data_IF_797780289248
#
_entry.id   IF_797780289248
#
_cell.length_a   1.000
_cell.length_b   1.000
_cell.length_c   1.000
_cell.angle_alpha   90.00
_cell.angle_beta   90.00
_cell.angle_gamma   90.00
#
_symmetry.space_group_name_H-M   'P 1'
#
loop_
_entity.id
_entity.type
_entity.pdbx_description
1 polymer ?
#
# COMPACT_ATOMS: atom_id res chain seq x y z
N UNK A 1 9.09 -35.31 59.84
CA UNK A 1 9.24 -34.99 58.30
C UNK A 1 8.43 -34.18 57.54
N UNK A 2 8.94 -32.91 57.17
CA UNK A 2 8.59 -31.82 56.50
C UNK A 2 8.89 -31.58 55.20
N UNK A 3 8.35 -31.78 54.02
CA UNK A 3 7.82 -31.61 52.79
C UNK A 3 8.07 -30.12 52.66
N UNK A 4 8.95 -29.49 52.06
CA UNK A 4 8.18 -28.08 51.36
C UNK A 4 8.08 -28.07 50.12
N UNK A 5 7.02 -27.85 49.33
CA UNK A 5 6.88 -28.02 48.11
C UNK A 5 6.88 -26.53 47.77
N UNK A 6 7.96 -26.08 47.23
CA UNK A 6 8.37 -25.24 46.04
C UNK A 6 7.31 -24.76 44.65
N UNK A 7 6.48 -24.25 44.98
CA UNK A 7 6.02 -24.08 43.98
C UNK A 7 6.34 -22.93 42.70
N UNK A 8 6.93 -23.17 41.77
CA UNK A 8 7.15 -22.10 40.65
C UNK A 8 6.27 -22.00 40.03
N UNK A 9 6.15 -20.56 40.47
CA UNK A 9 5.04 -20.29 39.33
C UNK A 9 5.43 -19.15 37.92
N UNK A 10 5.38 -19.87 36.66
CA UNK A 10 5.56 -19.92 35.81
C UNK A 10 5.45 -18.57 35.18
N UNK A 11 5.06 -17.20 35.13
CA UNK A 11 4.67 -16.55 34.50
C UNK A 11 4.65 -16.36 32.91
N UNK A 12 3.81 -16.85 32.79
CA UNK A 12 3.51 -16.34 31.02
C UNK A 12 3.36 -15.41 30.70
N UNK A 13 4.82 -14.51 30.08
CA UNK A 13 4.45 -12.78 29.77
C UNK A 13 3.65 -12.81 28.05
N UNK A 14 2.32 -12.54 28.60
CA UNK A 14 1.56 -12.27 27.03
C UNK A 14 2.36 -10.35 26.24
N UNK A 15 3.45 -11.03 25.11
CA UNK A 15 3.89 -10.26 24.59
C UNK A 15 2.40 -9.57 23.56
N UNK A 16 2.43 -7.91 23.93
CA UNK A 16 1.08 -7.12 23.34
C UNK A 16 1.49 -7.18 21.88
N UNK A 17 1.15 -7.12 21.19
CA UNK A 17 1.51 -6.87 19.77
C UNK A 17 1.32 -5.18 19.23
N UNK A 18 2.20 -4.53 19.74
CA UNK A 18 2.48 -3.03 19.31
C UNK A 18 1.60 -2.74 18.12
N UNK A 19 0.36 -1.95 18.01
CA UNK A 19 -0.55 -1.88 16.89
C UNK A 19 0.39 -0.34 16.47
N UNK A 20 0.69 -0.46 15.60
CA UNK A 20 2.08 0.40 14.38
C UNK A 20 0.57 1.42 13.88
N UNK A 21 0.22 2.33 14.97
CA UNK A 21 -0.64 3.58 14.25
C UNK A 21 -0.29 4.34 13.54
N UNK A 22 -0.88 4.43 12.36
CA UNK A 22 -0.54 4.80 11.08
C UNK A 22 -0.65 6.15 11.10
N UNK A 23 0.62 7.26 10.54
CA UNK A 23 0.75 8.81 10.64
C UNK A 23 -0.44 9.28 10.12
N UNK A 24 -1.04 10.49 10.67
CA UNK A 24 -2.19 10.94 10.48
C UNK A 24 -2.51 11.35 9.05
N UNK A 25 -1.99 11.61 8.28
CA UNK A 25 -1.69 11.77 6.53
C UNK A 25 -2.65 10.46 6.32
N UNK A 26 -1.28 9.27 6.39
CA UNK A 26 -1.82 7.84 5.59
C UNK A 26 -3.19 7.34 6.13
N UNK A 27 -3.61 7.64 7.46
CA UNK A 27 -4.88 7.57 7.61
C UNK A 27 -6.15 8.19 6.73
N UNK A 28 -5.72 9.99 6.72
CA UNK A 28 -6.75 10.26 5.60
C UNK A 28 -6.53 9.60 4.06
N UNK A 29 -5.52 9.88 3.78
CA UNK A 29 -5.62 9.18 2.30
C UNK A 29 -6.16 7.92 2.11
N UNK A 30 -5.73 6.98 3.54
CA UNK A 30 -6.55 5.40 3.46
C UNK A 30 -8.16 5.59 3.35
N UNK A 31 -8.22 6.67 4.49
CA UNK A 31 -10.18 6.62 4.87
C UNK A 31 -10.47 7.39 2.83
N UNK A 32 -9.70 8.05 2.23
CA UNK A 32 -10.70 8.68 1.32
C UNK A 32 -10.88 8.19 0.35
N UNK A 33 -9.59 6.46 0.12
CA UNK A 33 -9.43 5.88 -0.83
C UNK A 33 -10.95 4.74 -0.71
N UNK A 34 -11.01 4.32 0.72
CA UNK A 34 -12.18 3.79 1.46
C UNK A 34 -13.84 4.10 0.91
N UNK A 35 -13.84 5.44 1.13
CA UNK A 35 -15.22 6.15 1.27
C UNK A 35 -15.07 6.04 -0.23
N UNK A 36 -14.75 6.06 -1.21
CA UNK A 36 -14.79 6.12 -2.94
C UNK A 36 -14.38 4.79 -3.55
N UNK A 37 -14.34 3.73 -3.20
CA UNK A 37 -14.24 2.41 -3.66
C UNK A 37 -15.15 2.25 -4.39
N UNK A 38 -16.03 1.71 -5.21
CA UNK A 38 -16.78 1.36 -6.82
C UNK A 38 -17.18 2.85 -7.15
N UNK A 39 -16.30 3.97 -6.75
CA UNK A 39 -16.60 4.80 -7.55
C UNK A 39 -16.02 5.53 -8.02
N UNK A 40 -15.91 6.57 -9.64
CA UNK A 40 -15.03 7.24 -9.80
C UNK A 40 -14.62 8.44 -8.95
N UNK A 41 -13.22 8.86 -9.08
CA UNK A 41 -13.18 10.33 -8.69
C UNK A 41 -11.92 10.65 -9.19
N UNK A 42 -13.01 12.22 -9.53
CA UNK A 42 -12.45 13.24 -10.83
C UNK A 42 -12.83 12.76 -12.39
N UNK A 43 -12.11 12.59 -13.15
CA UNK A 43 -12.10 12.10 -13.99
C UNK A 43 -12.24 10.24 -14.29
N UNK A 44 -11.56 10.18 -13.84
CA UNK A 44 -11.75 8.31 -13.74
C UNK A 44 -10.43 8.00 -14.31
N UNK A 45 -9.35 9.05 -14.10
CA UNK A 45 -7.84 8.81 -14.31
C UNK A 45 -7.23 8.14 -13.16
N UNK A 46 -6.18 7.48 -13.23
CA UNK A 46 -5.23 6.38 -12.35
C UNK A 46 -4.77 7.71 -11.33
N UNK A 47 -4.25 8.71 -11.71
CA UNK A 47 -3.67 9.74 -10.81
C UNK A 47 -4.71 10.87 -10.32
N UNK A 48 -6.14 10.23 -10.50
CA UNK A 48 -7.39 11.89 -9.92
C UNK A 48 -7.38 11.28 -8.53
N UNK A 49 -7.25 9.97 -7.86
CA UNK A 49 -7.34 9.43 -6.78
C UNK A 49 -6.22 9.53 -5.94
N UNK A 50 -5.15 9.79 -5.92
CA UNK A 50 -3.67 9.93 -5.31
C UNK A 50 -4.00 11.47 -5.21
N UNK A 51 -4.54 12.32 -5.76
CA UNK A 51 -4.42 14.14 -6.23
C UNK A 51 -5.53 14.11 -5.40
N UNK A 52 -7.09 13.76 -5.36
CA UNK A 52 -7.97 13.90 -4.17
C UNK A 52 -7.76 13.53 -3.49
N UNK A 53 -7.11 12.57 -3.12
CA UNK A 53 -6.83 12.03 -1.53
C UNK A 53 -5.92 12.51 -0.55
N UNK A 54 -4.77 13.04 -1.48
CA UNK A 54 -3.59 13.93 -1.14
C UNK A 54 -4.10 15.44 -0.83
N UNK A 55 -4.94 15.72 -1.39
CA UNK A 55 -5.68 17.55 -1.31
C UNK A 55 -6.60 17.88 -0.31
N UNK A 56 -7.11 16.43 -0.22
CA UNK A 56 -8.61 16.24 0.96
C UNK A 56 -7.80 15.82 2.45
N UNK A 57 -6.56 15.28 2.79
CA UNK A 57 -5.52 15.36 3.48
C UNK A 57 -5.28 16.36 4.26
N UNK A 58 -4.63 17.24 3.26
CA UNK A 58 -4.19 18.56 3.62
C UNK A 58 -2.40 18.22 3.60
N UNK A 59 -2.15 17.75 2.06
CA UNK A 59 -1.20 16.96 2.28
C UNK A 59 -0.05 17.94 0.95
N UNK A 60 1.72 18.16 1.46
CA UNK A 60 2.06 18.98 0.09
C UNK A 60 2.93 17.31 -0.56
N UNK A 61 2.61 18.12 -2.01
CA UNK A 61 2.86 17.65 -3.13
C UNK A 61 3.33 18.38 -4.30
N UNK A 62 3.70 17.69 -5.20
CA UNK A 62 4.54 18.27 -6.44
C UNK A 62 3.10 18.80 -7.48
N UNK A 63 2.26 18.37 -7.08
CA UNK A 63 0.56 18.75 -8.27
C UNK A 63 1.21 17.57 -9.70
N UNK A 64 2.13 16.82 -9.36
CA UNK A 64 2.35 16.52 -10.44
C UNK A 64 2.64 14.71 -10.24
N UNK A 65 4.04 14.35 -10.34
CA UNK A 65 4.40 12.89 -9.95
C UNK A 65 5.40 12.28 -8.86
N UNK A 66 5.18 13.64 -7.81
CA UNK A 66 6.26 13.09 -6.25
C UNK A 66 5.12 13.69 -5.52
N UNK A 67 4.32 12.44 -4.98
CA UNK A 67 3.28 12.24 -3.91
C UNK A 67 3.67 12.72 -2.50
N UNK A 68 5.22 13.03 -2.21
CA UNK A 68 5.54 13.49 -0.84
C UNK A 68 6.74 12.97 -1.14
N UNK A 69 7.07 12.87 0.22
CA UNK A 69 8.44 11.94 0.14
C UNK A 69 8.84 10.72 0.02
N UNK A 70 10.26 10.06 -0.69
CA UNK A 70 10.36 9.03 -1.35
C UNK A 70 10.18 8.03 0.19
N UNK A 71 9.75 6.85 0.23
CA UNK A 71 10.24 5.99 1.04
C UNK A 71 11.14 4.84 0.86
N UNK A 72 11.87 5.30 1.57
CA UNK A 72 13.39 4.68 1.63
C UNK A 72 13.23 2.77 2.01
N UNK A 73 12.73 2.15 0.60
CA UNK A 73 12.34 0.68 0.92
C UNK A 73 13.16 -0.15 1.45
N UNK A 74 14.59 0.07 1.62
CA UNK A 74 15.71 -0.93 2.16
C UNK A 74 15.68 -0.23 3.87
N UNK A 75 14.82 1.04 4.35
CA UNK A 75 15.35 1.37 5.06
C UNK A 75 14.01 1.35 6.28
N UNK A 76 12.66 1.23 5.34
CA UNK A 76 11.29 1.92 5.70
C UNK A 76 10.42 0.80 5.77
N UNK A 77 9.39 0.45 6.37
CA UNK A 77 8.07 -0.62 6.39
C UNK A 77 7.55 1.06 4.92
N UNK A 78 6.87 0.15 4.56
CA UNK A 78 5.60 0.70 3.26
C UNK A 78 4.25 0.30 3.93
N UNK A 79 3.32 1.76 4.37
CA UNK A 79 2.50 1.67 5.36
C UNK A 79 1.11 1.89 4.53
N UNK A 80 -0.19 1.14 4.40
CA UNK A 80 -1.10 1.56 3.80
C UNK A 80 -1.03 3.33 3.60
N UNK A 81 -1.96 4.01 2.84
CA UNK A 81 -1.95 5.34 2.70
C UNK A 81 -0.72 5.78 2.03
N UNK A 82 0.24 5.48 1.68
CA UNK A 82 1.62 5.91 0.92
C UNK A 82 1.31 5.51 -0.41
N UNK A 83 1.70 6.35 -1.61
CA UNK A 83 0.98 6.72 -2.60
C UNK A 83 2.37 5.87 -3.76
N UNK A 84 1.82 5.08 -4.62
CA UNK A 84 3.01 4.17 -5.29
C UNK A 84 2.77 4.76 -7.00
N UNK A 85 3.71 5.25 -7.50
CA UNK A 85 3.83 5.64 -8.81
C UNK A 85 4.63 4.34 -9.66
N UNK A 86 3.87 3.96 -10.63
CA UNK A 86 4.45 2.77 -11.34
C UNK A 86 5.12 3.35 -13.21
N UNK A 87 6.20 3.14 -13.07
CA UNK A 87 6.81 3.23 -14.40
C UNK A 87 7.53 2.63 -15.79
N UNK A 88 6.39 1.83 -16.49
CA UNK A 88 7.47 0.99 -17.80
C UNK A 88 7.05 -0.60 -16.85
N UNK A 89 6.37 -0.72 -16.22
CA UNK A 89 6.79 -1.84 -15.22
C UNK A 89 5.56 -3.56 -15.92
N UNK A 90 7.00 -4.37 -15.84
CA UNK A 90 6.33 -5.69 -16.69
C UNK A 90 6.59 -6.57 -15.05
N UNK A 91 5.04 -6.92 -14.99
CA UNK A 91 5.47 -8.31 -14.04
C UNK A 91 5.46 -9.56 -14.73
N UNK A 92 5.92 -10.71 -13.90
CA UNK A 92 6.25 -12.04 -14.50
C UNK A 92 4.99 -12.92 -13.68
N UNK A 93 4.23 -14.21 -13.64
CA UNK A 93 3.85 -14.78 -12.37
C UNK A 93 3.90 -16.27 -13.70
N UNK A 94 4.55 -16.61 -12.77
CA UNK A 94 4.74 -18.43 -13.78
C UNK A 94 3.92 -19.46 -12.49
N UNK A 95 2.88 -20.22 -13.10
CA UNK A 95 2.41 -21.63 -12.38
C UNK A 95 3.02 -22.63 -13.06
N UNK A 96 3.11 -23.65 -12.35
CA UNK A 96 3.28 -24.77 -12.87
C UNK A 96 3.06 -25.70 -14.68
N UNK A 97 2.02 -24.34 -14.79
CA UNK A 97 0.70 -24.76 -15.88
C UNK A 97 0.86 -23.23 -16.91
N UNK A 98 1.08 -22.46 -16.53
CA UNK A 98 0.62 -21.02 -16.85
C UNK A 98 1.61 -19.92 -16.83
N UNK A 99 2.00 -19.23 -17.95
CA UNK A 99 2.83 -17.90 -17.49
C UNK A 99 1.85 -16.65 -17.64
N UNK A 100 1.58 -15.48 -16.47
CA UNK A 100 1.26 -14.66 -17.30
C UNK A 100 2.03 -13.40 -16.93
N UNK A 101 1.70 -12.34 -17.60
CA UNK A 101 2.23 -10.96 -18.08
C UNK A 101 1.28 -9.99 -17.82
N UNK A 102 1.65 -9.22 -17.02
CA UNK A 102 0.69 -7.63 -16.64
C UNK A 102 2.20 -6.59 -17.16
N UNK A 103 1.39 -5.62 -17.81
CA UNK A 103 2.20 -4.12 -17.96
C UNK A 103 1.81 -3.12 -17.59
N UNK A 104 2.43 -2.29 -16.98
CA UNK A 104 1.69 -0.63 -16.47
C UNK A 104 2.33 0.29 -16.92
N UNK A 105 2.64 1.11 -17.87
CA UNK A 105 3.12 2.32 -18.76
C UNK A 105 3.51 3.10 -17.87
N UNK A 106 2.11 4.05 -17.19
CA UNK A 106 2.63 5.19 -16.24
C UNK A 106 1.05 4.72 -15.39
N UNK A 107 1.01 4.38 -14.59
CA UNK A 107 0.24 4.14 -13.53
C UNK A 107 0.61 4.74 -12.02
N UNK A 108 -0.44 5.04 -11.14
CA UNK A 108 -0.72 5.66 -9.66
C UNK A 108 -1.81 4.94 -9.11
N UNK A 109 -1.52 4.85 -7.93
CA UNK A 109 -1.94 3.90 -6.93
C UNK A 109 -1.96 4.38 -5.27
N UNK A 110 -2.85 4.10 -4.64
CA UNK A 110 -2.65 3.94 -3.02
C UNK A 110 -2.53 2.62 -2.74
N UNK A 111 -1.71 2.48 -1.83
CA UNK A 111 -1.40 1.48 -0.90
C UNK A 111 -2.55 1.05 0.06
N UNK A 112 -3.27 0.39 -0.53
CA UNK A 112 -4.68 0.29 1.22
C UNK A 112 -4.41 -0.44 2.02
N UNK A 113 -3.37 -1.64 1.96
CA UNK A 113 -3.28 -2.75 2.23
C UNK A 113 -1.82 -3.54 2.60
N UNK A 114 -0.98 -4.01 3.58
CA UNK A 114 0.10 -4.43 3.25
C UNK A 114 0.37 -5.78 3.58
N UNK A 115 1.01 -6.72 3.31
CA UNK A 115 0.75 -8.28 3.48
C UNK A 115 2.13 -8.73 4.10
N UNK A 116 3.34 -8.12 4.02
CA UNK A 116 4.49 -8.36 4.21
C UNK A 116 5.10 -8.81 2.68
N UNK A 117 6.50 -8.86 2.72
CA UNK A 117 7.01 -9.19 1.67
C UNK A 117 7.01 -8.75 0.23
N UNK A 118 6.77 -7.48 0.44
CA UNK A 118 6.04 -6.45 -0.81
C UNK A 118 4.74 -7.04 -1.91
N UNK A 119 4.18 -7.56 -0.85
CA UNK A 119 3.11 -8.13 -1.56
C UNK A 119 1.88 -6.66 -0.88
N UNK A 120 1.03 -6.21 -1.90
CA UNK A 120 0.03 -5.10 -1.47
C UNK A 120 -1.00 -5.40 -1.93
N UNK A 121 -2.19 -4.86 -1.43
CA UNK A 121 -3.49 -4.25 -1.86
C UNK A 121 -3.39 -2.67 -2.45
N UNK A 122 -3.75 -2.55 -3.23
CA UNK A 122 -3.37 -1.31 -4.36
C UNK A 122 -4.90 -0.77 -4.69
N UNK A 123 -5.55 0.79 -3.74
CA UNK A 123 -6.51 1.13 -4.28
C UNK A 123 -6.13 2.23 -5.33
N UNK A 124 -7.20 2.13 -6.94
CA UNK A 124 -7.07 2.89 -8.09
C UNK A 124 -8.19 2.52 -8.97
N UNK A 125 -7.17 3.40 -9.83
CA UNK A 125 -8.85 3.62 -11.18
C UNK A 125 -8.16 3.93 -12.49
N UNK A 126 -8.99 3.53 -13.29
CA UNK A 126 -7.98 2.96 -14.70
C UNK A 126 -7.80 1.80 -14.86
N UNK A 127 -8.00 0.97 -14.44
CA UNK A 127 -6.89 -0.26 -13.66
C UNK A 127 -7.66 -1.59 -13.89
N UNK A 128 -7.87 -2.60 -14.57
CA UNK A 128 -8.30 -3.90 -14.55
C UNK A 128 -9.85 -3.98 -14.31
N UNK A 129 -10.56 -4.93 -13.60
CA UNK A 129 -11.65 -4.86 -13.58
C UNK A 129 -12.74 -4.02 -13.98
N UNK A 130 -12.01 -3.24 -12.30
CA UNK A 130 -12.98 -1.85 -12.33
C UNK A 130 -12.94 -0.99 -12.73
N UNK A 131 -12.32 -0.74 -14.11
CA UNK A 131 -12.66 0.35 -15.06
C UNK A 131 -12.11 1.92 -14.40
N UNK A 132 -12.75 2.63 -14.29
CA UNK A 132 -12.72 4.08 -14.09
C UNK A 132 -12.85 4.03 -13.18
N UNK A 133 -13.45 3.31 -12.28
CA UNK A 133 -13.91 3.29 -10.52
C UNK A 133 -12.38 3.11 -9.63
N UNK A 134 -12.65 3.67 -8.43
CA UNK A 134 -11.73 2.66 -7.54
C UNK A 134 -12.05 1.23 -7.47
N UNK A 135 -10.93 1.12 -7.15
CA UNK A 135 -10.69 -0.72 -7.46
C UNK A 135 -9.79 -1.46 -6.59
N UNK A 136 -9.65 -2.07 -6.02
CA UNK A 136 -8.67 -3.36 -5.55
C UNK A 136 -8.21 -4.15 -6.01
N UNK A 137 -7.11 -4.04 -6.01
CA UNK A 137 -6.30 -5.43 -6.33
C UNK A 137 -4.80 -5.55 -5.76
N UNK A 138 -4.52 -6.80 -6.12
CA UNK A 138 -3.59 -7.66 -5.27
C UNK A 138 -2.39 -6.99 -6.40
N UNK A 139 -0.98 -6.63 -5.58
CA UNK A 139 0.44 -6.54 -6.35
C UNK A 139 1.13 -7.21 -5.29
N UNK A 140 2.66 -8.05 -6.19
CA UNK A 140 3.77 -8.30 -5.89
C UNK A 140 4.97 -8.04 -6.01
N UNK A 141 5.52 -7.36 -5.54
CA UNK A 141 6.55 -6.41 -6.03
C UNK A 141 7.99 -7.39 -6.72
N UNK A 142 7.81 -8.02 -5.93
CA UNK A 142 8.69 -9.83 -6.47
C UNK A 142 8.38 -10.09 -7.84
N UNK A 143 7.60 -10.04 -8.47
CA UNK A 143 7.49 -10.33 -9.56
C UNK A 143 7.45 -9.72 -10.90
N UNK A 144 7.90 -8.38 -10.52
CA UNK A 144 8.43 -7.28 -11.10
C UNK A 144 9.49 -7.67 -11.93
N UNK A 145 10.05 -7.73 -13.42
CA UNK A 145 11.05 -8.31 -14.34
C UNK A 145 11.48 -6.82 -14.89
N UNK A 146 10.38 -6.43 -15.20
CA UNK A 146 11.12 -5.07 -15.71
C UNK A 146 10.33 -3.36 -15.48
N UNK A 147 11.08 -2.55 -15.05
CA UNK A 147 10.75 -0.85 -15.18
C UNK A 147 10.60 -0.46 -13.78
N UNK A 148 10.44 0.86 -13.06
CA UNK A 148 10.53 1.25 -11.71
C UNK A 148 9.22 1.54 -11.41
N UNK A 149 9.18 1.25 -9.86
CA UNK A 149 8.35 1.90 -9.17
C UNK A 149 8.98 2.50 -8.00
N UNK A 150 8.15 3.99 -7.53
CA UNK A 150 8.69 4.89 -6.56
C UNK A 150 6.91 5.16 -6.05
N UNK A 151 7.84 4.72 -4.46
CA UNK A 151 6.68 4.72 -3.32
C UNK A 151 7.04 6.12 -2.48
N UNK A 152 5.81 6.82 -2.33
CA UNK A 152 5.68 8.20 -1.81
C UNK A 152 5.24 8.27 -0.51
N UNK A 153 5.16 8.94 1.06
CA UNK A 153 4.66 8.94 1.74
C UNK A 153 4.59 10.58 1.90
N UNK A 154 2.91 10.77 2.16
CA UNK A 154 2.46 12.40 2.54
C UNK A 154 2.98 12.52 3.44
N UNK A 155 3.37 14.16 3.15
CA UNK A 155 3.78 15.02 4.24
C UNK A 155 3.28 16.40 4.33
N UNK A 156 3.24 17.07 4.96
CA UNK A 156 2.72 18.45 5.81
C UNK A 156 3.92 19.56 5.69
#
# INVERSE_FOLDING_TARGET
>A
MRWILAFLMLSAGIAAAQVVSLPPLNQRVLGFADAHLGKPVGTGECWDLAAAALNEAGANWDGKYRFGREVDLKAERVLPGDIIQFEGIETLVRTATSESRERMGHHTAIVHATHGDGRYTLAHQNFGPSGRKVGLTEWDARTVIRGRYTIYRPVQ
#
